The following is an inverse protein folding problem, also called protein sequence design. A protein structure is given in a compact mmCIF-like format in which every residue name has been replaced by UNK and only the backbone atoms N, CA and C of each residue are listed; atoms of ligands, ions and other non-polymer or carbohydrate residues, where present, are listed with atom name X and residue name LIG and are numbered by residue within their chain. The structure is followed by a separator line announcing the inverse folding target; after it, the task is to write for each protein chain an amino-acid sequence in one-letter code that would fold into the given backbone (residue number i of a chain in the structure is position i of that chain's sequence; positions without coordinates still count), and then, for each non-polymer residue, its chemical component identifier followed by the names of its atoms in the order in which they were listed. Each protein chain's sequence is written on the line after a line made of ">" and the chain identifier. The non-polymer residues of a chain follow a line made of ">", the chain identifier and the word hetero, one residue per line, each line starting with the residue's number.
data_IF_376151320512
#
_entry.id   IF_376151320512
#
_cell.length_a   1.000
_cell.length_b   1.000
_cell.length_c   1.000
_cell.angle_alpha   90.00
_cell.angle_beta   90.00
_cell.angle_gamma   90.00
#
_symmetry.space_group_name_H-M   'P 1'
#
loop_
_entity.id
_entity.type
_entity.pdbx_description
1 polymer ?
#
# COMPACT_ATOMS: atom_id res chain seq x y z
N UNK A 1 -12.28 5.10 29.25
CA UNK A 1 -11.92 3.90 28.22
C UNK A 1 -12.44 4.40 26.77
N UNK A 2 -11.00 5.17 26.20
CA UNK A 2 -10.84 5.31 24.73
C UNK A 2 -11.47 4.72 23.67
N UNK A 3 -12.29 4.21 23.44
CA UNK A 3 -12.84 3.21 21.86
C UNK A 3 -12.03 3.94 21.12
N UNK A 4 -10.88 3.66 20.63
CA UNK A 4 -10.34 3.84 19.02
C UNK A 4 -11.67 2.97 18.31
N UNK A 5 -11.69 3.72 17.30
CA UNK A 5 -13.28 3.34 16.67
C UNK A 5 -12.45 2.66 15.36
N UNK A 6 -12.45 1.17 16.14
CA UNK A 6 -12.77 -0.27 15.65
C UNK A 6 -13.53 -0.42 14.33
N UNK A 7 -12.53 -0.52 13.17
CA UNK A 7 -13.00 -0.80 11.41
C UNK A 7 -14.12 -2.16 11.80
N UNK A 8 -15.14 -2.29 10.99
CA UNK A 8 -15.62 -4.05 10.96
C UNK A 8 -15.14 -4.68 10.51
N UNK A 9 -14.80 -6.27 10.75
CA UNK A 9 -14.28 -7.30 10.78
C UNK A 9 -13.97 -7.11 9.52
N UNK A 10 -14.99 -7.12 8.58
CA UNK A 10 -14.67 -7.91 7.02
C UNK A 10 -14.27 -6.55 6.68
N UNK A 11 -13.77 -5.11 7.27
CA UNK A 11 -12.85 -4.35 6.30
C UNK A 11 -11.43 -4.46 7.13
N UNK A 12 -11.39 -5.43 8.40
CA UNK A 12 -10.03 -5.51 8.51
C UNK A 12 -9.24 -6.69 7.59
N UNK A 13 -10.07 -7.83 7.06
CA UNK A 13 -10.18 -8.73 6.22
C UNK A 13 -9.81 -8.22 5.44
N UNK A 14 -10.13 -6.97 4.49
CA UNK A 14 -9.86 -6.72 3.37
C UNK A 14 -8.64 -6.09 3.28
N UNK A 15 -8.17 -5.21 4.61
CA UNK A 15 -6.85 -4.65 4.75
C UNK A 15 -5.78 -5.89 4.57
N UNK A 16 -6.17 -7.26 5.36
CA UNK A 16 -5.12 -8.23 5.80
C UNK A 16 -4.95 -9.29 4.27
N UNK A 17 -6.16 -9.01 3.31
CA UNK A 17 -5.82 -9.45 1.88
C UNK A 17 -5.22 -8.58 0.82
N UNK A 18 -5.54 -7.01 1.10
CA UNK A 18 -4.86 -6.60 0.21
C UNK A 18 -3.16 -6.30 1.03
N UNK A 19 -3.14 -6.35 1.91
CA UNK A 19 -1.31 -6.64 2.27
C UNK A 19 -0.66 -7.76 2.10
N UNK A 20 -1.66 -8.62 2.16
CA UNK A 20 -0.50 -9.77 2.08
C UNK A 20 -0.73 -10.09 0.31
N UNK A 21 -1.34 -9.86 -0.19
CA UNK A 21 -1.13 -9.64 -2.19
C UNK A 21 0.10 -8.86 -2.04
N UNK A 22 0.21 -7.68 -1.54
CA UNK A 22 1.40 -6.54 -1.77
C UNK A 22 2.52 -7.64 -1.17
N UNK A 23 2.56 -8.10 0.04
CA UNK A 23 3.73 -8.50 0.77
C UNK A 23 4.20 -10.25 -0.43
N UNK A 24 3.18 -10.46 -1.15
CA UNK A 24 3.48 -11.91 -1.62
C UNK A 24 4.61 -11.33 -2.80
N UNK A 25 3.89 -9.86 -3.59
CA UNK A 25 4.47 -9.18 -4.89
C UNK A 25 5.82 -9.02 -4.33
N UNK A 26 6.03 -8.18 -2.85
CA UNK A 26 7.26 -7.85 -2.99
C UNK A 26 8.24 -9.31 -2.58
N UNK A 27 7.99 -10.24 -2.08
CA UNK A 27 9.18 -11.64 -2.14
C UNK A 27 8.85 -12.16 -3.41
N UNK A 28 7.91 -12.48 -4.02
CA UNK A 28 8.45 -12.54 -5.56
C UNK A 28 8.82 -11.71 -6.28
N UNK A 29 9.18 -10.63 -6.43
CA UNK A 29 10.01 -9.63 -7.23
C UNK A 29 11.17 -9.89 -6.55
N UNK A 30 11.24 -9.55 -5.20
CA UNK A 30 12.76 -9.98 -4.64
C UNK A 30 13.54 -11.20 -5.44
N UNK A 31 13.01 -12.62 -5.18
CA UNK A 31 13.35 -13.58 -5.37
C UNK A 31 13.65 -13.76 -7.28
N UNK A 32 13.05 -12.99 -8.43
CA UNK A 32 13.20 -12.69 -8.98
C UNK A 32 14.66 -12.02 -9.51
N UNK A 33 14.71 -10.78 -8.86
CA UNK A 33 15.58 -10.10 -8.97
C UNK A 33 17.08 -11.40 -8.00
N UNK A 34 16.92 -12.04 -7.45
CA UNK A 34 17.75 -13.10 -6.81
C UNK A 34 18.39 -14.62 -7.69
N UNK A 35 17.15 -14.68 -8.64
CA UNK A 35 17.21 -15.83 -9.72
C UNK A 35 17.82 -16.04 -11.26
N UNK A 36 17.41 -14.09 -11.19
CA UNK A 36 17.48 -13.91 -12.93
C UNK A 36 18.71 -13.00 -12.87
N UNK A 37 20.15 -13.20 -13.17
CA UNK A 37 21.07 -12.28 -13.35
C UNK A 37 20.96 -10.93 -14.24
N UNK A 38 19.66 -11.06 -15.11
CA UNK A 38 19.64 -10.09 -16.54
C UNK A 38 18.74 -9.34 -16.36
N UNK A 39 18.06 -9.05 -15.28
CA UNK A 39 16.51 -8.75 -14.90
C UNK A 39 17.08 -7.22 -14.82
N UNK A 40 17.07 -5.86 -15.77
CA UNK A 40 17.45 -4.76 -15.84
C UNK A 40 16.31 -4.44 -16.29
N UNK A 41 15.36 -4.90 -16.06
CA UNK A 41 13.97 -3.64 -16.76
C UNK A 41 13.04 -3.42 -16.31
N UNK A 42 12.45 -2.81 -16.09
CA UNK A 42 11.25 -2.29 -14.84
C UNK A 42 9.77 -3.10 -14.88
N UNK A 43 9.60 -3.57 -16.01
CA UNK A 43 8.58 -3.70 -16.88
C UNK A 43 8.50 -5.56 -16.85
N UNK A 44 8.42 -6.10 -15.74
CA UNK A 44 8.67 -7.27 -15.49
C UNK A 44 7.14 -7.72 -14.90
N UNK A 45 6.97 -9.39 -15.04
CA UNK A 45 5.47 -9.64 -14.39
C UNK A 45 5.69 -10.04 -13.07
N UNK A 46 6.87 -9.65 -12.63
CA UNK A 46 6.52 -9.57 -11.05
C UNK A 46 6.77 -8.27 -10.36
N UNK A 47 6.71 -7.52 -10.94
CA UNK A 47 6.65 -6.11 -10.93
C UNK A 47 5.24 -6.02 -11.19
N UNK A 48 4.35 -6.22 -11.91
CA UNK A 48 3.18 -6.44 -12.29
C UNK A 48 2.25 -7.44 -10.67
N UNK A 49 2.78 -7.97 -10.11
CA UNK A 49 2.10 -8.59 -8.92
C UNK A 49 2.32 -7.81 -8.31
N UNK A 50 3.68 -7.06 -7.66
CA UNK A 50 4.15 -6.12 -6.68
C UNK A 50 2.88 -4.89 -6.61
N UNK A 51 2.93 -3.94 -8.34
CA UNK A 51 2.58 -2.92 -8.29
C UNK A 51 1.05 -3.15 -8.24
N UNK A 52 0.40 -4.10 -8.87
CA UNK A 52 -1.22 -4.45 -8.55
C UNK A 52 -1.46 -4.32 -6.63
N UNK A 53 -0.66 -5.51 -5.89
CA UNK A 53 -1.10 -5.60 -4.60
C UNK A 53 -0.78 -4.22 -3.85
N UNK A 54 0.07 -2.95 -4.45
CA UNK A 54 0.07 -1.38 -4.08
C UNK A 54 -1.25 -1.13 -4.27
N UNK A 55 -1.21 -0.88 -5.55
CA UNK A 55 -2.15 0.07 -5.72
C UNK A 55 -3.62 -0.64 -5.20
N UNK A 56 -4.18 -2.18 -4.98
CA UNK A 56 -5.18 -2.48 -4.23
C UNK A 56 -5.16 -2.15 -2.66
N UNK A 57 -3.88 -1.90 -2.03
CA UNK A 57 -3.71 -1.39 -1.03
C UNK A 57 -3.82 -0.08 -0.56
N UNK A 58 -3.10 0.49 -1.85
CA UNK A 58 -3.59 2.27 -1.43
C UNK A 58 -4.90 2.59 -2.01
N UNK A 59 -5.67 1.92 -3.17
CA UNK A 59 -6.51 2.07 -3.32
C UNK A 59 -7.77 2.06 -1.95
N UNK A 60 -7.80 1.47 -1.53
CA UNK A 60 -7.85 0.78 -0.19
C UNK A 60 -7.84 1.40 0.68
N UNK A 61 -6.81 1.65 1.39
CA UNK A 61 -6.26 3.08 2.43
C UNK A 61 -6.52 4.22 1.79
N UNK A 62 -6.86 4.81 0.80
CA UNK A 62 -7.10 6.01 0.17
C UNK A 62 -8.45 6.29 0.46
N UNK A 63 -8.98 5.10 0.07
CA UNK A 63 -10.94 4.54 0.12
C UNK A 63 -11.54 5.28 1.47
N UNK A 64 -9.96 4.65 2.80
CA UNK A 64 -10.83 4.79 4.26
C UNK A 64 -10.16 6.00 4.64
N UNK A 65 -9.37 6.70 4.18
CA UNK A 65 -8.95 8.29 4.42
C UNK A 65 -10.23 9.02 4.12
N UNK A 66 -10.51 8.71 2.61
CA UNK A 66 -11.38 9.74 2.34
C UNK A 66 -12.52 9.96 2.77
N UNK A 67 -13.00 8.78 3.02
CA UNK A 67 -14.37 8.82 3.42
C UNK A 67 -14.77 8.91 5.42
N UNK A 68 -13.28 9.21 6.23
CA UNK A 68 -13.39 9.45 7.32
C UNK A 68 -13.90 10.50 7.71
N UNK A 69 -15.10 10.56 8.69
CA UNK A 69 -15.77 11.78 9.42
C UNK A 69 -14.19 12.24 9.83
N UNK A 70 -14.54 13.54 9.87
CA UNK A 70 -14.34 14.89 10.32
C UNK A 70 -15.06 15.13 11.66
N UNK A 71 -14.31 15.61 12.61
CA UNK A 71 -14.48 16.64 14.08
C UNK A 71 -15.22 17.89 13.92
N UNK A 72 -16.72 18.24 14.16
CA UNK A 72 -16.97 19.34 13.90
C UNK A 72 -15.82 20.53 14.55
N UNK A 73 -15.67 21.61 13.64
CA UNK A 73 -14.68 22.45 13.46
C UNK A 73 -13.38 22.26 12.83
N UNK A 74 -12.93 20.71 12.49
CA UNK A 74 -12.03 20.45 12.55
C UNK A 74 -11.68 20.07 10.68
N UNK A 75 -10.94 20.49 10.17
CA UNK A 75 -10.25 19.92 8.65
C UNK A 75 -9.74 18.62 9.06
N UNK A 76 -9.11 18.29 9.83
CA UNK A 76 -8.49 16.64 10.55
C UNK A 76 -9.44 15.73 10.38
N UNK A 77 -9.25 14.84 9.40
CA UNK A 77 -10.37 13.26 9.43
C UNK A 77 -9.85 12.40 10.86
N UNK A 78 -10.85 11.52 11.16
CA UNK A 78 -11.42 10.73 12.27
C UNK A 78 -10.45 9.50 11.84
N UNK A 79 -9.07 9.17 11.51
CA UNK A 79 -8.61 7.77 11.41
C UNK A 79 -8.90 6.86 12.52
N UNK A 80 -9.29 5.36 11.84
CA UNK A 80 -9.48 4.45 12.64
C UNK A 80 -7.82 3.79 13.09
N UNK A 81 -7.67 2.83 14.10
CA UNK A 81 -6.09 2.92 14.45
C UNK A 81 -5.69 2.90 12.94
N UNK A 82 -4.13 2.86 13.24
CA UNK A 82 -3.08 2.53 11.97
C UNK A 82 -3.20 2.94 11.11
N UNK A 83 -4.77 3.55 10.67
CA UNK A 83 -4.74 4.13 8.83
C UNK A 83 -3.99 5.19 8.93
N UNK A 84 -3.45 6.10 9.87
CA UNK A 84 -2.75 7.42 9.30
C UNK A 84 -1.52 6.94 9.23
N UNK A 85 -0.66 6.25 9.70
CA UNK A 85 0.39 5.43 9.29
C UNK A 85 0.38 4.66 7.84
N UNK A 86 -0.69 3.78 7.53
CA UNK A 86 -1.18 3.28 6.58
C UNK A 86 -0.43 4.05 5.36
N UNK A 87 -1.70 5.32 5.58
CA UNK A 87 -1.58 6.56 4.61
C UNK A 87 -0.25 6.73 4.13
N UNK A 88 0.69 7.06 5.50
CA UNK A 88 2.49 7.58 5.36
C UNK A 88 3.18 6.12 4.64
N UNK A 89 2.77 5.09 4.91
CA UNK A 89 2.99 4.48 3.99
C UNK A 89 3.06 4.20 2.81
N UNK A 90 1.79 4.21 2.37
CA UNK A 90 1.36 3.93 0.48
C UNK A 90 1.93 5.52 0.20
N UNK A 91 1.99 6.96 0.77
CA UNK A 91 2.68 7.64 0.30
C UNK A 91 4.64 7.48 -0.14
N UNK A 92 5.75 7.05 1.31
CA UNK A 92 6.84 6.66 1.16
C UNK A 92 6.75 5.57 0.05
N UNK A 93 6.13 4.05 -0.39
CA UNK A 93 6.09 3.08 -1.44
C UNK A 93 5.88 3.69 -2.83
N UNK A 94 4.84 4.73 -2.85
CA UNK A 94 4.53 5.47 -3.82
C UNK A 94 5.24 6.55 -4.57
N UNK A 95 6.32 7.44 -3.39
CA UNK A 95 7.37 7.57 -3.71
C UNK A 95 8.90 6.74 -4.45
N UNK A 96 8.76 5.80 -3.35
CA UNK A 96 9.63 4.77 -4.11
C UNK A 96 9.39 4.10 -5.19
N UNK A 97 8.08 3.64 -5.77
CA UNK A 97 8.04 3.18 -7.22
C UNK A 97 8.42 3.81 -8.32
N UNK A 98 8.03 5.59 -7.87
CA UNK A 98 8.61 6.28 -8.74
C UNK A 98 9.77 6.72 -9.11
N UNK A 99 10.86 6.17 -7.66
CA UNK A 99 12.32 6.42 -7.65
C UNK A 99 12.82 5.35 -9.08
N UNK A 100 12.06 3.88 -8.48
CA UNK A 100 12.51 2.62 -8.95
C UNK A 100 12.52 2.66 -10.56
N UNK A 101 10.94 3.24 -10.98
CA UNK A 101 10.85 3.42 -12.67
C UNK A 101 12.16 4.72 -13.07
N UNK A 102 12.30 5.58 -12.32
CA UNK A 102 12.97 6.93 -12.71
C UNK A 102 14.86 6.22 -12.93
N UNK A 103 14.82 4.94 -12.02
CA UNK A 103 16.13 4.41 -11.99
C UNK A 103 16.31 3.53 -13.40
N UNK A 104 15.29 2.97 -13.61
CA UNK A 104 15.04 1.83 -14.97
C UNK A 104 15.28 3.10 -16.41
N UNK A 105 14.65 3.86 -16.12
CA UNK A 105 15.00 4.52 -17.11
C UNK A 105 16.39 5.65 -17.40
N UNK A 106 17.17 5.35 -16.81
CA UNK A 106 18.26 6.74 -16.39
C UNK A 106 19.39 5.68 -17.24
#
# INVERSE_FOLDING_TARGET
>A
VNRDPRIRWSRDLLTAVFSAWLITGVFLDAWAHATRPSLETFFTPWHAVLYSGFLATAGWVTGIVWRAPRRIGSRTPVLPAGYGLAGWGVAVFGAAGVGDLLWHLA
#
